data_IF_849779265059
#
_entry.id   IF_849779265059
#
_cell.length_a   1.000
_cell.length_b   1.000
_cell.length_c   1.000
_cell.angle_alpha   90.00
_cell.angle_beta   90.00
_cell.angle_gamma   90.00
#
_symmetry.space_group_name_H-M   'P 1'
#
loop_
_entity.id
_entity.type
_entity.pdbx_description
1 polymer ?
#
# COMPACT_ATOMS: atom_id res chain seq x y z
N UNK A 1 -30.45 1.51 -23.05
CA UNK A 1 -30.39 3.21 -22.72
C UNK A 1 -29.35 3.12 -21.38
N UNK A 2 -28.00 3.82 -21.68
CA UNK A 2 -27.16 3.83 -21.01
C UNK A 2 -27.12 5.41 -19.81
N UNK A 3 -27.13 5.19 -18.61
CA UNK A 3 -26.72 6.73 -17.81
C UNK A 3 -26.16 7.70 -18.30
N UNK A 4 -25.32 7.40 -18.97
CA UNK A 4 -24.82 9.00 -20.12
C UNK A 4 -26.01 9.55 -20.85
N UNK A 5 -26.49 8.38 -21.80
CA UNK A 5 -27.73 8.53 -22.55
C UNK A 5 -29.09 9.07 -22.37
N UNK A 6 -29.56 9.04 -20.55
CA UNK A 6 -30.30 8.86 -19.91
C UNK A 6 -30.45 10.57 -19.21
N UNK A 7 -28.79 10.65 -18.87
CA UNK A 7 -28.36 12.36 -18.61
C UNK A 7 -28.14 12.10 -17.46
N UNK A 8 -28.06 11.28 -16.66
CA UNK A 8 -28.17 10.81 -14.94
C UNK A 8 -26.70 10.59 -14.76
N UNK A 9 -25.79 10.62 -15.75
CA UNK A 9 -24.19 10.22 -15.72
C UNK A 9 -23.50 11.82 -16.68
N UNK A 10 -22.69 12.48 -16.31
CA UNK A 10 -22.15 13.37 -16.72
C UNK A 10 -20.67 12.72 -16.81
N UNK A 11 -19.92 12.78 -17.96
CA UNK A 11 -18.03 12.59 -17.23
C UNK A 11 -17.76 14.25 -17.29
N UNK A 12 -16.91 14.71 -16.93
CA UNK A 12 -16.40 16.65 -16.90
C UNK A 12 -15.48 16.59 -17.95
N UNK A 13 -14.30 15.30 -18.01
CA UNK A 13 -13.18 15.39 -19.11
C UNK A 13 -12.13 14.69 -18.36
N UNK A 14 -10.81 14.77 -19.40
CA UNK A 14 -9.74 14.04 -18.63
C UNK A 14 -9.00 15.67 -17.55
N UNK A 15 -8.54 14.83 -16.66
CA UNK A 15 -7.57 16.04 -15.59
C UNK A 15 -8.91 16.77 -15.01
N UNK A 16 -9.45 16.11 -14.41
CA UNK A 16 -10.41 16.49 -13.62
C UNK A 16 -10.27 17.43 -12.30
N UNK A 17 -10.58 18.55 -11.92
CA UNK A 17 -10.22 19.10 -11.10
C UNK A 17 -11.62 19.70 -10.08
N UNK A 18 -11.33 20.01 -8.84
CA UNK A 18 -12.57 20.11 -8.27
C UNK A 18 -11.89 21.30 -6.75
N UNK A 19 -12.68 22.02 -6.49
CA UNK A 19 -12.48 22.69 -5.40
C UNK A 19 -13.71 23.59 -4.75
N UNK A 20 -13.54 23.42 -3.16
CA UNK A 20 -14.69 23.67 -2.41
C UNK A 20 -14.94 25.50 -2.37
N UNK A 21 -16.55 25.54 -2.59
CA UNK A 21 -17.18 27.16 -3.01
C UNK A 21 -17.11 26.97 -1.23
N UNK A 22 -16.88 28.01 -0.62
CA UNK A 22 -17.55 28.29 0.40
C UNK A 22 -18.22 28.85 0.57
N UNK A 23 -18.58 30.27 -0.50
CA UNK A 23 -19.60 30.76 -0.56
C UNK A 23 -21.16 30.29 -1.07
N UNK A 24 -20.96 29.56 -2.17
CA UNK A 24 -21.59 28.74 -3.02
C UNK A 24 -22.06 27.54 -1.70
N UNK A 25 -21.43 26.92 -1.13
CA UNK A 25 -21.78 25.50 -0.43
C UNK A 25 -21.82 24.54 -0.85
N UNK A 26 -20.76 24.76 -2.24
CA UNK A 26 -20.85 23.42 -3.27
C UNK A 26 -19.05 23.24 -3.32
N UNK A 27 -19.14 22.07 -4.46
CA UNK A 27 -17.78 21.53 -4.84
C UNK A 27 -18.15 22.22 -6.63
N UNK A 28 -17.07 22.58 -6.78
CA UNK A 28 -16.85 23.63 -8.42
C UNK A 28 -16.00 21.63 -8.99
N UNK A 29 -16.27 21.54 -9.79
CA UNK A 29 -16.18 20.10 -10.90
C UNK A 29 -15.78 21.09 -12.59
N UNK A 30 -14.46 20.81 -12.70
CA UNK A 30 -14.03 21.37 -14.14
C UNK A 30 -12.65 20.56 -14.53
N UNK A 31 -12.53 20.51 -15.79
CA UNK A 31 -11.57 20.39 -16.78
C UNK A 31 -11.18 20.86 -17.39
N UNK A 32 -9.92 21.42 -17.27
CA UNK A 32 -9.08 22.48 -18.11
C UNK A 32 -8.98 21.63 -20.20
N UNK A 33 -8.97 20.57 -20.33
CA UNK A 33 -9.00 20.16 -21.67
C UNK A 33 -10.50 20.09 -21.92
N UNK A 34 -11.47 20.58 -21.14
CA UNK A 34 -13.04 20.92 -22.02
C UNK A 34 -13.47 22.18 -21.72
N UNK A 35 -13.64 23.18 -22.26
CA UNK A 35 -14.01 24.30 -22.35
C UNK A 35 -15.11 24.44 -21.49
N UNK A 36 -16.21 24.88 -20.33
CA UNK A 36 -17.24 24.75 -20.22
C UNK A 36 -17.41 23.79 -19.60
N UNK A 37 -16.54 22.91 -19.19
CA UNK A 37 -17.51 21.34 -18.42
C UNK A 37 -17.53 21.74 -16.91
N UNK A 38 -17.27 23.21 -16.23
CA UNK A 38 -17.68 23.13 -14.94
C UNK A 38 -19.32 23.01 -14.36
N UNK A 39 -19.27 22.34 -13.40
CA UNK A 39 -20.04 21.41 -12.18
C UNK A 39 -20.18 21.82 -11.38
N UNK A 40 -21.20 22.25 -10.41
CA UNK A 40 -21.34 22.72 -8.95
C UNK A 40 -22.27 20.85 -8.66
N UNK A 41 -21.69 20.70 -7.57
CA UNK A 41 -22.47 19.61 -6.97
C UNK A 41 -21.96 19.76 -5.04
N UNK A 42 -23.20 19.37 -4.72
CA UNK A 42 -23.51 19.86 -3.59
C UNK A 42 -22.58 18.32 -2.83
N UNK A 43 -22.02 17.53 -3.38
CA UNK A 43 -21.42 16.11 -2.25
C UNK A 43 -20.71 15.63 -3.45
N UNK A 44 -19.08 15.57 -2.81
CA UNK A 44 -18.18 15.20 -3.73
C UNK A 44 -17.58 14.03 -3.00
N UNK A 45 -17.31 12.78 -4.07
CA UNK A 45 -16.94 11.41 -3.46
C UNK A 45 -16.00 11.19 -4.10
N UNK A 46 -14.97 11.19 -3.49
CA UNK A 46 -13.61 11.16 -3.91
C UNK A 46 -12.97 9.31 -3.49
N UNK A 47 -13.65 8.59 -4.88
CA UNK A 47 -13.16 7.32 -4.85
C UNK A 47 -12.11 6.84 -6.03
N UNK A 48 -10.87 7.59 -5.63
CA UNK A 48 -9.51 7.27 -6.31
C UNK A 48 -8.70 6.45 -5.42
N UNK A 49 -8.33 5.43 -5.58
CA UNK A 49 -7.45 4.84 -4.68
C UNK A 49 -6.29 5.44 -4.83
N UNK A 50 -5.30 5.76 -3.84
CA UNK A 50 -4.20 6.37 -3.70
C UNK A 50 -3.55 5.31 -3.87
N UNK A 51 -1.99 6.02 -4.71
CA UNK A 51 -0.73 5.46 -5.29
C UNK A 51 -0.06 4.57 -4.14
N UNK A 52 -0.16 3.46 -4.28
CA UNK A 52 0.61 2.98 -2.69
C UNK A 52 2.15 3.25 -3.37
N UNK A 53 2.92 4.37 -3.10
CA UNK A 53 4.15 5.46 -3.69
C UNK A 53 4.87 5.06 -1.93
N UNK A 54 5.55 4.30 -1.72
CA UNK A 54 6.58 3.52 -0.46
C UNK A 54 7.54 5.02 0.06
N UNK A 55 7.51 5.79 -1.26
CA UNK A 55 8.81 6.96 -1.15
C UNK A 55 7.59 8.10 -0.12
N UNK A 56 6.19 8.17 -0.64
CA UNK A 56 5.12 9.00 0.23
C UNK A 56 4.55 8.83 1.28
N UNK A 57 4.65 7.52 1.27
CA UNK A 57 4.21 6.95 3.04
C UNK A 57 4.95 7.15 4.07
N UNK A 58 4.10 8.28 4.95
CA UNK A 58 4.49 8.68 6.01
C UNK A 58 4.90 7.72 7.71
N UNK A 59 4.36 6.50 6.98
CA UNK A 59 4.98 5.59 7.71
C UNK A 59 6.03 5.46 8.47
N UNK A 60 6.05 5.88 9.78
CA UNK A 60 7.53 5.29 10.92
C UNK A 60 8.41 4.42 10.22
N UNK A 61 7.50 3.30 9.90
CA UNK A 61 8.34 1.84 9.83
C UNK A 61 8.83 1.98 8.59
N UNK A 62 7.97 2.26 7.02
CA UNK A 62 8.27 2.46 5.95
C UNK A 62 9.54 3.25 5.65
N UNK A 63 9.68 4.71 6.55
CA UNK A 63 10.48 5.29 6.47
C UNK A 63 12.02 5.28 7.07
N UNK A 64 11.60 4.14 8.17
CA UNK A 64 12.45 3.34 8.42
C UNK A 64 13.06 2.27 7.81
N UNK A 65 12.49 1.64 7.54
CA UNK A 65 12.58 0.22 6.18
C UNK A 65 13.82 1.07 5.54
N UNK A 66 13.17 1.88 4.61
CA UNK A 66 13.43 2.70 3.50
C UNK A 66 15.48 3.45 3.80
N UNK A 67 15.30 3.98 5.07
CA UNK A 67 16.56 4.56 5.66
C UNK A 67 17.40 4.00 5.78
N UNK A 68 17.24 2.19 6.41
CA UNK A 68 17.96 1.15 6.52
C UNK A 68 18.53 0.54 5.44
N UNK A 69 18.20 0.05 4.13
CA UNK A 69 17.94 0.28 3.22
C UNK A 69 17.65 -1.43 3.03
N UNK A 70 16.55 -1.56 4.31
CA UNK A 70 16.06 -3.01 4.48
C UNK A 70 14.97 -3.28 2.94
N UNK A 71 14.42 -2.32 2.70
CA UNK A 71 13.30 -2.16 1.71
C UNK A 71 14.07 -1.11 0.86
N UNK A 72 13.84 -1.47 -1.07
CA UNK A 72 14.21 -1.06 -2.14
C UNK A 72 13.11 -0.66 -2.82
N UNK A 73 12.69 0.53 -3.86
CA UNK A 73 12.00 0.50 -4.60
C UNK A 73 12.40 -0.17 -6.26
N UNK A 74 11.14 -1.04 -6.14
CA UNK A 74 11.24 -1.76 -7.33
C UNK A 74 10.99 -1.05 -8.58
N UNK A 75 11.89 -1.18 -9.38
CA UNK A 75 12.33 -0.22 -10.53
C UNK A 75 11.98 -1.06 -11.82
N UNK A 76 10.90 -1.06 -13.30
CA UNK A 76 10.65 -1.63 -13.93
C UNK A 76 11.42 -1.03 -14.90
N UNK A 77 12.12 -1.77 -15.59
CA UNK A 77 12.73 -1.66 -16.99
C UNK A 77 14.36 -1.20 -16.11
N UNK A 78 15.31 -0.17 -17.62
CA UNK A 78 16.84 -0.46 -17.36
C UNK A 78 17.10 1.10 -18.06
N UNK A 79 18.15 1.65 -17.89
CA UNK A 79 18.02 3.35 -18.65
C UNK A 79 17.43 4.49 -18.42
N UNK A 80 17.54 4.90 -19.68
CA UNK A 80 16.15 5.77 -19.95
C UNK A 80 14.87 5.43 -19.39
N UNK A 81 14.54 3.98 -20.14
CA UNK A 81 13.57 3.63 -19.99
C UNK A 81 12.80 2.65 -18.77
N UNK A 82 13.81 3.21 -17.51
CA UNK A 82 13.61 2.61 -16.04
C UNK A 82 12.27 3.55 -15.78
N UNK A 83 11.19 2.48 -14.87
CA UNK A 83 10.02 3.45 -14.39
C UNK A 83 9.82 3.10 -12.99
N UNK A 84 10.21 4.23 -12.22
CA UNK A 84 10.29 3.92 -10.75
C UNK A 84 8.74 3.74 -10.32
N UNK A 85 8.63 2.67 -9.71
CA UNK A 85 6.67 2.17 -9.46
C UNK A 85 6.07 2.50 -8.44
N UNK A 86 6.82 2.88 -7.22
CA UNK A 86 6.74 3.31 -5.93
C UNK A 86 6.65 2.07 -4.98
N UNK A 87 6.23 0.73 -5.74
CA UNK A 87 6.32 -0.30 -4.85
C UNK A 87 7.47 -0.79 -4.22
N UNK A 88 7.70 -1.98 -3.50
CA UNK A 88 8.46 -2.35 -2.73
C UNK A 88 9.52 -3.44 -3.88
N UNK A 89 10.21 -3.57 -4.16
CA UNK A 89 11.17 -4.51 -4.90
C UNK A 89 11.13 -5.83 -3.96
N UNK A 90 10.89 -7.26 -4.35
CA UNK A 90 10.76 -8.71 -3.12
C UNK A 90 11.12 -9.62 -4.39
N UNK A 91 11.72 -10.57 -3.79
CA UNK A 91 11.62 -11.45 -4.02
C UNK A 91 10.47 -12.74 -4.99
N UNK A 92 10.36 -13.51 -5.61
CA UNK A 92 9.47 -14.35 -5.46
C UNK A 92 9.27 -14.97 -4.43
N UNK A 93 8.52 -15.69 -3.87
CA UNK A 93 8.23 -16.78 -2.91
C UNK A 93 9.05 -17.22 -2.32
N UNK A 94 9.43 -16.64 -0.63
CA UNK A 94 8.76 -16.04 0.13
C UNK A 94 8.25 -14.29 0.04
N UNK A 95 8.85 -13.77 -0.63
CA UNK A 95 8.74 -11.87 -0.43
C UNK A 95 9.65 -11.12 0.01
N UNK A 96 10.68 -11.88 0.17
CA UNK A 96 11.91 -11.02 0.66
C UNK A 96 11.85 -9.58 0.03
N UNK A 97 11.95 -8.58 1.04
CA UNK A 97 12.52 -6.92 0.14
C UNK A 97 13.71 -7.39 -0.06
N UNK A 98 14.12 -6.74 -0.75
CA UNK A 98 15.46 -6.75 -1.95
C UNK A 98 15.69 -5.28 -1.27
N UNK A 99 17.58 -5.13 -0.63
CA UNK A 99 18.39 -4.30 -0.73
C UNK A 99 18.57 -3.80 -2.45
N UNK A 100 18.95 -2.51 -1.59
CA UNK A 100 19.67 -1.68 -3.18
C UNK A 100 20.33 -2.33 -4.05
N UNK A 101 21.45 -3.27 -3.26
CA UNK A 101 22.33 -4.52 -3.80
C UNK A 101 22.02 -5.65 -4.69
N UNK A 102 20.24 -5.68 -4.37
CA UNK A 102 19.50 -6.73 -4.65
C UNK A 102 19.40 -7.97 -3.67
N UNK A 103 20.37 -7.64 -2.89
CA UNK A 103 20.59 -8.80 -1.79
C UNK A 103 18.97 -9.18 -0.94
N UNK A 104 18.34 -10.21 -0.45
CA UNK A 104 17.38 -10.46 -0.28
C UNK A 104 17.44 -10.10 1.32
N UNK A 105 16.57 -9.19 2.19
CA UNK A 105 16.28 -9.54 3.75
C UNK A 105 15.53 -10.27 4.70
N UNK A 106 16.03 -11.73 4.44
CA UNK A 106 15.77 -12.85 4.96
C UNK A 106 15.14 -12.72 6.61
N UNK A 107 14.62 -12.16 6.93
CA UNK A 107 13.95 -12.28 8.16
C UNK A 107 12.91 -11.09 8.04
N UNK A 108 12.48 -10.83 6.67
CA UNK A 108 11.35 -9.73 6.77
C UNK A 108 10.97 -10.43 5.40
N UNK A 109 9.54 -10.00 5.36
CA UNK A 109 8.38 -10.43 3.99
C UNK A 109 7.33 -9.24 4.00
N UNK A 110 7.09 -8.98 2.85
CA UNK A 110 6.13 -8.07 2.26
C UNK A 110 5.31 -8.44 0.84
N UNK A 111 3.50 -8.57 1.35
CA UNK A 111 2.88 -8.99 1.32
C UNK A 111 1.81 -7.67 1.23
N UNK A 112 1.28 -7.70 -0.25
CA UNK A 112 0.00 -7.18 -0.45
C UNK A 112 0.43 -5.90 -0.94
N UNK A 113 -0.40 -4.52 -1.03
CA UNK A 113 -0.12 -3.32 -1.74
C UNK A 113 1.46 -2.63 -1.71
N UNK A 114 2.27 -2.99 -0.70
CA UNK A 114 3.97 -2.45 -1.16
C UNK A 114 4.06 -3.26 -2.44
N UNK A 115 3.39 -4.57 -3.09
CA UNK A 115 3.96 -5.26 -3.75
C UNK A 115 3.23 -5.53 -4.79
N UNK A 116 2.29 -4.61 -4.97
CA UNK A 116 1.18 -4.72 -6.56
C UNK A 116 1.83 -4.85 -7.66
N UNK A 117 3.11 -3.92 -7.84
CA UNK A 117 3.98 -3.34 -9.18
C UNK A 117 4.89 -4.69 -9.35
N UNK A 118 4.88 -5.63 -8.50
CA UNK A 118 5.54 -6.68 -8.77
C UNK A 118 4.71 -8.05 -9.07
N UNK A 119 3.54 -7.93 -8.63
CA UNK A 119 2.34 -8.75 -8.43
C UNK A 119 0.55 -8.41 -8.45
N UNK A 120 0.38 -8.16 -9.36
CA UNK A 120 -0.56 -7.54 -10.12
C UNK A 120 -2.07 -8.38 -8.97
N UNK A 121 -2.96 -7.38 -8.81
CA UNK A 121 -3.95 -7.77 -7.74
C UNK A 121 -3.85 -8.13 -6.13
N UNK A 122 -3.12 -7.65 -5.98
CA UNK A 122 -2.99 -7.79 -4.58
C UNK A 122 -4.00 -7.64 -3.45
N UNK A 123 -4.82 -6.09 -4.10
CA UNK A 123 -5.74 -5.34 -3.59
C UNK A 123 -7.59 -6.62 -4.43
N UNK A 124 -7.35 -7.33 -4.89
CA UNK A 124 -8.29 -7.84 -5.23
C UNK A 124 -8.40 -9.02 -3.94
N UNK A 125 -9.09 -8.34 -2.69
CA UNK A 125 -9.60 -9.90 -1.90
C UNK A 125 -10.77 -10.89 -2.03
N UNK A 126 -10.12 -11.71 -3.12
CA UNK A 126 -11.00 -12.68 -4.18
C UNK A 126 -11.21 -13.26 -2.91
N UNK A 127 -12.99 -13.10 -2.66
CA UNK A 127 -13.13 -14.46 -1.30
C UNK A 127 -13.59 -15.35 -2.10
N UNK A 128 -12.72 -15.96 -2.73
CA UNK A 128 -13.28 -17.25 -3.17
C UNK A 128 -12.60 -18.37 -1.99
N UNK A 129 -13.61 -18.98 -1.18
CA UNK A 129 -12.90 -20.14 -0.27
C UNK A 129 -12.35 -21.32 -1.25
N UNK A 130 -11.04 -21.38 -1.07
CA UNK A 130 -10.19 -22.36 -1.77
C UNK A 130 -8.90 -22.63 -1.59
N UNK A 131 -8.67 -23.85 -1.66
CA UNK A 131 -6.80 -23.97 -1.69
C UNK A 131 -5.95 -22.92 -2.72
N UNK A 132 -6.67 -22.47 -4.10
CA UNK A 132 -6.63 -21.66 -5.00
C UNK A 132 -6.15 -20.89 -5.13
N UNK A 133 -6.35 -20.27 -3.43
CA UNK A 133 -6.36 -18.66 -3.56
C UNK A 133 -5.13 -17.93 -3.25
N UNK A 134 -4.88 -17.28 -4.33
CA UNK A 134 -3.00 -16.76 -4.32
C UNK A 134 -2.93 -16.56 -2.76
N UNK A 135 -3.45 -15.51 -1.90
CA UNK A 135 -3.26 -15.24 -0.56
C UNK A 135 -3.30 -16.20 0.39
N UNK A 136 -3.49 -17.45 0.10
CA UNK A 136 -3.54 -18.57 0.96
C UNK A 136 -1.96 -18.91 0.42
N UNK A 137 -1.76 -19.22 -0.74
CA UNK A 137 -0.59 -19.76 -1.03
C UNK A 137 0.75 -18.69 -0.94
N UNK A 138 0.32 -17.73 -1.08
CA UNK A 138 1.43 -16.77 -0.26
C UNK A 138 1.46 -17.05 1.23
N UNK A 139 0.97 -16.79 1.97
CA UNK A 139 0.35 -16.85 3.42
C UNK A 139 1.31 -18.72 3.66
N UNK A 140 0.66 -19.45 3.28
CA UNK A 140 1.60 -20.97 3.32
C UNK A 140 2.86 -20.58 2.96
N UNK A 141 3.39 -20.13 2.05
CA UNK A 141 4.65 -19.97 1.44
C UNK A 141 5.63 -18.75 2.77
N UNK A 142 4.82 -17.63 3.45
CA UNK A 142 5.72 -17.24 4.29
C UNK A 142 5.53 -18.04 5.63
N UNK A 143 4.78 -18.47 6.09
CA UNK A 143 4.97 -19.53 7.09
C UNK A 143 5.57 -20.65 7.15
N UNK A 144 5.45 -21.52 6.39
CA UNK A 144 6.78 -22.05 5.46
C UNK A 144 8.05 -21.56 6.15
N UNK A 145 8.63 -20.64 5.14
CA UNK A 145 9.95 -19.98 5.01
C UNK A 145 9.90 -19.78 6.76
N UNK A 146 9.06 -19.35 7.44
CA UNK A 146 9.29 -18.96 8.87
C UNK A 146 9.20 -20.07 9.64
N UNK A 147 8.88 -20.83 9.61
CA UNK A 147 8.99 -22.31 10.87
C UNK A 147 10.72 -22.85 10.40
N UNK A 148 10.99 -22.59 8.73
CA UNK A 148 12.24 -23.67 8.40
C UNK A 148 13.44 -22.35 8.94
N UNK A 149 13.15 -20.92 9.28
CA UNK A 149 14.08 -20.09 9.99
C UNK A 149 14.30 -20.42 11.37
N UNK A 150 13.07 -21.05 11.75
CA UNK A 150 13.51 -21.18 13.38
C UNK A 150 14.37 -22.34 14.03
N UNK A 151 15.26 -21.98 14.43
CA UNK A 151 16.82 -23.12 14.75
C UNK A 151 16.34 -24.32 15.56
N UNK A 152 15.82 -25.28 14.84
CA UNK A 152 15.58 -26.51 15.49
C UNK A 152 16.62 -26.42 16.71
N UNK A 153 15.85 -26.11 18.39
CA UNK A 153 16.72 -26.47 19.14
C UNK A 153 16.30 -28.19 19.52
N UNK A 154 17.40 -29.09 19.68
CA UNK A 154 17.09 -30.05 20.43
C UNK A 154 16.79 -30.29 21.57
N UNK A 155 15.59 -30.78 21.91
CA UNK A 155 14.86 -30.43 23.00
C UNK A 155 15.86 -31.09 24.72
N UNK A 156 17.62 -31.21 24.35
CA UNK A 156 17.91 -31.37 25.52
C UNK A 156 18.81 -30.11 25.32
N UNK A 157 19.26 -29.06 24.50
CA UNK A 157 19.59 -27.73 25.09
C UNK A 157 19.30 -27.03 25.55
N UNK A 158 19.68 -26.34 26.80
CA UNK A 158 18.96 -25.35 27.16
C UNK A 158 19.29 -24.14 26.51
N UNK A 159 17.73 -23.18 26.42
CA UNK A 159 17.58 -22.09 25.48
C UNK A 159 18.51 -20.83 25.74
N UNK A 160 19.11 -20.27 25.10
CA UNK A 160 19.71 -19.07 25.46
C UNK A 160 18.71 -18.35 25.97
N UNK A 161 18.98 -17.34 27.11
CA UNK A 161 18.10 -16.03 27.55
C UNK A 161 17.04 -15.52 26.74
N UNK A 162 16.03 -15.68 27.17
CA UNK A 162 15.03 -14.81 26.80
C UNK A 162 15.49 -13.30 26.64
N UNK A 163 15.49 -12.56 25.44
CA UNK A 163 15.35 -11.60 25.65
C UNK A 163 14.72 -10.89 26.30
N UNK A 164 14.54 -9.53 27.52
CA UNK A 164 13.57 -8.80 27.63
C UNK A 164 12.46 -8.43 26.48
N UNK A 165 11.18 -9.19 26.83
CA UNK A 165 10.10 -8.03 25.76
C UNK A 165 10.04 -6.94 26.33
N UNK A 166 10.83 -6.06 25.50
CA UNK A 166 10.44 -4.39 25.56
C UNK A 166 8.71 -4.00 25.52
N UNK A 167 7.92 -3.79 26.82
CA UNK A 167 6.66 -3.29 26.74
C UNK A 167 6.81 -2.23 26.10
N UNK A 168 6.25 -2.36 24.87
CA UNK A 168 5.92 -0.76 24.06
C UNK A 168 5.03 0.16 24.65
N UNK A 169 5.05 0.38 26.46
CA UNK A 169 3.92 2.11 26.28
C UNK A 169 3.20 2.45 25.44
N UNK A 170 2.08 2.20 24.58
CA UNK A 170 0.99 2.71 23.78
C UNK A 170 0.67 4.14 24.60
N UNK A 171 0.98 4.96 23.80
CA UNK A 171 0.96 6.37 25.08
C UNK A 171 -0.76 6.41 24.49
N UNK A 172 -1.47 6.73 25.74
CA UNK A 172 -2.72 7.32 25.80
C UNK A 172 -3.09 8.61 25.24
N UNK A 173 -3.87 8.74 24.41
CA UNK A 173 -3.87 9.92 23.58
C UNK A 173 -4.76 10.84 24.50
N UNK A 174 -4.39 12.29 24.99
CA UNK A 174 -4.54 12.94 25.57
C UNK A 174 -6.32 13.43 24.90
N UNK A 175 -7.23 14.05 25.36
CA UNK A 175 -8.55 14.10 25.21
C UNK A 175 -8.88 15.53 24.98
N UNK A 176 -8.54 15.72 23.67
CA UNK A 176 -8.92 17.35 22.94
C UNK A 176 -9.68 17.64 23.53
N UNK A 177 -9.23 19.01 23.97
CA UNK A 177 -10.13 19.98 24.86
C UNK A 177 -11.12 20.39 24.02
N UNK A 178 -12.38 20.43 24.67
CA UNK A 178 -13.45 21.42 24.10
C UNK A 178 -12.96 22.55 23.41
N UNK A 179 -13.52 23.26 22.62
CA UNK A 179 -13.65 24.89 22.69
C UNK A 179 -14.42 25.24 23.59
N UNK A 180 -14.58 26.34 24.16
CA UNK A 180 -15.32 27.17 24.94
C UNK A 180 -16.10 28.44 24.12
#
# INVERSE_FOLDING_TARGET
MSLIEAGLLRVVGPGARFTADAEADSFVVSSDAVPGSDVLADVLIDARIPDPDVRLDPSPLTVNLLRRGLWTEFVNGEGEAAFRTGGVAVTRSPFHPLTAEGRPVTGLTVLGLPTEHTRWFTLVGNGRPGPWNEFIRDADAVAAAALDAVPHTDPGTPSPATHPVVEATVPTPEPEGAPV
#
